data_IF_583590516046
#
_entry.id   IF_583590516046
#
_cell.length_a   1.000
_cell.length_b   1.000
_cell.length_c   1.000
_cell.angle_alpha   90.00
_cell.angle_beta   90.00
_cell.angle_gamma   90.00
#
_symmetry.space_group_name_H-M   'P 1'
#
loop_
_entity.id
_entity.type
_entity.pdbx_description
1 polymer ?
#
# COMPACT_ATOMS: atom_id res chain seq x y z
N UNK A 1 -31.80 56.26 -2.17
CA UNK A 1 -30.66 57.01 -2.59
C UNK A 1 -29.50 56.34 -2.33
N UNK A 2 -28.12 56.44 -3.03
CA UNK A 2 -26.48 56.42 -3.02
C UNK A 2 -25.93 55.62 -2.13
N UNK A 3 -25.22 54.76 -2.66
CA UNK A 3 -24.23 54.36 -3.32
C UNK A 3 -22.76 55.13 -2.76
N UNK A 4 -21.56 54.00 -2.42
CA UNK A 4 -20.53 53.95 -2.67
C UNK A 4 -20.06 52.71 -2.32
N UNK A 5 -19.51 51.34 -2.68
CA UNK A 5 -18.38 51.19 -3.83
C UNK A 5 -17.05 51.88 -3.61
N UNK A 6 -16.09 50.88 -2.90
CA UNK A 6 -15.03 51.22 -3.80
C UNK A 6 -14.56 49.84 -3.60
N UNK A 7 -13.91 49.14 -4.52
CA UNK A 7 -13.14 48.09 -4.95
C UNK A 7 -12.13 48.47 -4.82
N UNK A 8 -11.02 47.41 -4.12
CA UNK A 8 -9.16 47.15 -4.53
C UNK A 8 -9.28 45.59 -4.75
N UNK A 9 -9.01 45.22 -6.22
CA UNK A 9 -8.09 43.81 -6.72
C UNK A 9 -6.85 43.85 -6.65
N UNK A 10 -6.62 42.56 -7.14
CA UNK A 10 -5.36 41.90 -7.39
C UNK A 10 -3.71 41.77 -6.28
N UNK A 11 -3.60 40.36 -6.67
CA UNK A 11 -3.44 38.87 -6.87
C UNK A 11 -2.25 38.41 -6.43
N UNK A 12 -2.42 37.03 -6.34
CA UNK A 12 -0.88 36.70 -6.36
C UNK A 12 -1.26 35.22 -6.14
N UNK A 13 -1.33 34.31 -6.64
CA UNK A 13 -1.58 32.40 -6.75
C UNK A 13 0.03 32.00 -6.07
N UNK A 14 -0.14 30.88 -5.64
CA UNK A 14 0.83 29.82 -5.97
C UNK A 14 0.82 28.98 -3.91
N UNK A 15 0.59 28.07 -4.45
CA UNK A 15 1.10 26.61 -3.70
C UNK A 15 0.56 25.67 -3.50
N UNK A 16 -0.51 25.16 -4.56
CA UNK A 16 -0.96 23.20 -4.70
C UNK A 16 0.06 22.27 -4.25
N UNK A 17 0.04 22.45 -2.46
CA UNK A 17 0.83 21.27 -1.92
C UNK A 17 0.41 19.71 -2.48
N UNK A 18 0.85 19.33 -3.64
CA UNK A 18 0.09 17.68 -3.67
C UNK A 18 0.86 16.87 -2.68
N UNK A 19 0.16 16.44 -1.75
CA UNK A 19 0.18 15.45 -1.05
C UNK A 19 -0.89 14.42 -1.40
N UNK A 20 -0.11 13.40 -2.50
CA UNK A 20 -0.81 12.15 -3.12
C UNK A 20 -0.36 11.06 -2.17
N UNK A 21 -1.09 10.28 -1.67
CA UNK A 21 -1.18 8.86 -0.73
C UNK A 21 -0.64 7.88 -1.43
N UNK A 22 0.22 7.48 -1.47
CA UNK A 22 0.18 5.65 -1.33
C UNK A 22 -0.73 4.83 -1.63
N UNK A 23 -0.46 3.77 -2.48
CA UNK A 23 -0.86 2.67 -2.73
C UNK A 23 -2.24 2.09 -2.65
N UNK A 24 -3.45 2.22 -3.14
CA UNK A 24 -4.73 1.77 -3.56
C UNK A 24 -5.54 1.44 -2.64
N UNK A 25 -5.64 2.22 -1.28
CA UNK A 25 -6.27 1.77 -0.50
C UNK A 25 -6.22 3.14 0.80
N UNK A 26 -5.79 4.33 0.16
CA UNK A 26 -5.63 5.56 1.33
C UNK A 26 -7.07 6.28 1.46
N UNK A 27 -8.27 5.68 1.07
CA UNK A 27 -9.50 6.69 0.46
C UNK A 27 -10.93 7.09 1.19
N UNK A 28 -10.85 6.40 2.35
CA UNK A 28 -12.25 6.50 3.14
C UNK A 28 -12.06 6.57 4.72
N UNK A 29 -11.90 8.05 4.94
CA UNK A 29 -12.07 8.08 6.46
C UNK A 29 -13.82 9.08 6.57
N UNK A 30 -14.54 9.07 6.93
CA UNK A 30 -15.43 9.91 7.62
C UNK A 30 -17.03 9.17 8.39
N UNK A 31 -17.22 9.05 9.54
CA UNK A 31 -18.13 9.68 10.72
C UNK A 31 -19.03 8.58 11.21
N UNK A 32 -19.36 9.36 12.55
CA UNK A 32 -20.72 9.23 13.50
C UNK A 32 -20.86 8.10 14.08
N UNK A 33 -21.07 8.34 15.47
CA UNK A 33 -20.75 7.24 16.82
C UNK A 33 -21.95 7.46 17.22
N UNK A 34 -22.89 6.25 18.23
CA UNK A 34 -22.99 6.36 18.97
C UNK A 34 -23.44 5.07 19.63
N UNK A 35 -23.58 4.80 21.16
CA UNK A 35 -23.76 3.97 22.07
C UNK A 35 -24.50 2.47 21.71
N UNK A 36 -23.65 1.31 22.34
CA UNK A 36 -24.79 0.25 23.22
C UNK A 36 -23.76 -1.11 23.63
N UNK A 37 -24.51 -1.87 24.69
CA UNK A 37 -23.80 -2.64 25.72
C UNK A 37 -23.39 -3.98 25.14
N UNK A 38 -22.14 -4.55 25.43
CA UNK A 38 -21.27 -5.93 25.67
C UNK A 38 -21.75 -7.04 25.79
N UNK A 39 -22.15 -8.09 24.50
CA UNK A 39 -22.00 -9.47 24.86
C UNK A 39 -21.15 -10.24 24.23
N UNK A 40 -20.77 -11.07 24.46
CA UNK A 40 -19.49 -11.54 24.25
C UNK A 40 -19.49 -12.67 22.85
N UNK A 41 -18.57 -12.29 21.78
CA UNK A 41 -17.92 -13.26 20.75
C UNK A 41 -17.58 -14.42 20.44
N UNK A 42 -19.11 -14.98 20.03
CA UNK A 42 -18.50 -16.59 19.27
C UNK A 42 -17.60 -15.98 18.01
N UNK A 43 -15.98 -17.15 18.35
CA UNK A 43 -15.05 -16.82 17.14
C UNK A 43 -15.03 -17.79 15.69
N UNK A 44 -15.59 -17.03 15.04
CA UNK A 44 -15.46 -17.69 14.15
C UNK A 44 -13.91 -18.11 13.32
N UNK A 45 -13.12 -18.87 13.68
CA UNK A 45 -12.03 -19.28 13.27
C UNK A 45 -12.44 -20.43 12.05
N UNK A 46 -13.48 -19.82 10.81
CA UNK A 46 -13.03 -20.22 9.25
C UNK A 46 -12.30 -20.96 8.78
N UNK A 47 -12.18 -22.38 8.89
CA UNK A 47 -10.68 -22.64 8.45
C UNK A 47 -10.69 -22.82 7.08
N UNK A 48 -9.79 -21.63 6.85
CA UNK A 48 -9.95 -21.53 5.13
C UNK A 48 -9.64 -22.64 4.12
N UNK A 49 -10.85 -22.73 3.33
CA UNK A 49 -10.42 -23.79 1.74
C UNK A 49 -9.16 -24.13 1.39
N UNK A 50 -8.74 -25.11 1.29
CA UNK A 50 -7.26 -25.08 0.62
C UNK A 50 -7.43 -24.90 -0.81
N UNK A 51 -6.82 -24.00 -1.38
CA UNK A 51 -6.92 -24.35 -2.80
C UNK A 51 -6.04 -25.59 -3.01
N UNK A 52 -6.64 -26.38 -4.68
CA UNK A 52 -6.36 -27.11 -5.25
C UNK A 52 -5.06 -26.81 -5.80
N UNK A 53 -4.40 -25.93 -5.81
CA UNK A 53 -2.63 -25.88 -6.47
C UNK A 53 -2.36 -24.26 -5.76
N UNK A 54 -1.06 -23.69 -6.01
CA UNK A 54 -0.92 -22.51 -5.59
C UNK A 54 -1.51 -21.83 -7.14
N UNK A 55 -1.26 -22.05 -7.82
CA UNK A 55 -2.14 -20.85 -9.16
C UNK A 55 -3.12 -21.26 -8.92
N UNK A 56 -4.09 -21.53 -8.75
CA UNK A 56 -5.75 -22.00 -8.95
C UNK A 56 -6.40 -20.58 -8.54
N UNK A 57 -7.12 -20.49 -9.43
CA UNK A 57 -8.08 -19.23 -9.82
C UNK A 57 -8.79 -18.92 -9.01
N UNK A 58 -9.11 -17.95 -8.32
CA UNK A 58 -10.40 -17.91 -7.09
C UNK A 58 -11.69 -17.62 -8.38
N UNK A 59 -12.70 -18.05 -8.00
CA UNK A 59 -13.59 -18.02 -8.70
C UNK A 59 -14.65 -17.14 -8.01
N UNK A 60 -14.63 -17.32 -6.76
CA UNK A 60 -16.45 -17.07 -5.27
C UNK A 60 -15.44 -16.51 -4.74
N UNK A 61 -16.17 -15.78 -3.62
CA UNK A 61 -15.19 -15.39 -2.71
C UNK A 61 -16.77 -15.13 -1.43
N UNK A 62 -16.56 -15.38 0.01
CA UNK A 62 -16.88 -14.98 1.21
C UNK A 62 -17.58 -13.76 1.10
N UNK A 63 -18.80 -13.51 1.75
CA UNK A 63 -19.11 -12.23 1.84
C UNK A 63 -18.61 -11.75 3.08
N UNK A 64 -18.39 -12.42 3.85
CA UNK A 64 -17.88 -11.92 5.21
C UNK A 64 -16.19 -11.82 5.14
N UNK A 65 -15.39 -10.54 5.85
CA UNK A 65 -14.14 -10.73 6.15
C UNK A 65 -13.46 -11.75 7.09
N UNK A 66 -12.63 -12.42 7.22
CA UNK A 66 -12.04 -13.64 7.99
C UNK A 66 -11.09 -12.75 9.18
N UNK A 67 -10.69 -12.05 7.88
CA UNK A 67 -9.61 -11.33 8.93
C UNK A 67 -9.52 -9.15 8.67
N UNK A 68 -9.79 -8.85 9.63
CA UNK A 68 -9.66 -9.00 11.20
C UNK A 68 -11.15 -9.44 11.46
N UNK A 69 -11.17 -10.03 12.58
CA UNK A 69 -12.45 -10.93 13.16
C UNK A 69 -13.74 -10.00 13.60
N UNK A 70 -14.77 -10.03 12.59
CA UNK A 70 -15.76 -8.93 12.86
C UNK A 70 -17.10 -9.76 13.88
N UNK A 71 -16.77 -9.56 14.83
CA UNK A 71 -18.69 -9.30 15.52
C UNK A 71 -19.42 -9.27 14.87
N UNK A 72 -20.30 -10.60 14.75
CA UNK A 72 -21.88 -11.04 14.09
C UNK A 72 -22.87 -9.69 14.29
N UNK A 73 -22.71 -8.66 15.82
CA UNK A 73 -23.73 -7.78 15.94
C UNK A 73 -23.48 -6.53 15.62
N UNK A 74 -22.11 -6.43 14.68
CA UNK A 74 -21.71 -5.01 14.43
C UNK A 74 -21.67 -4.88 12.78
N UNK A 75 -22.71 -5.45 12.03
CA UNK A 75 -22.52 -6.11 10.30
C UNK A 75 -22.88 -4.83 9.74
N UNK A 76 -23.94 -3.96 10.36
CA UNK A 76 -24.84 -3.08 9.88
C UNK A 76 -23.96 -1.87 9.83
N UNK A 77 -22.92 -1.55 11.04
CA UNK A 77 -22.13 -0.33 11.06
C UNK A 77 -20.43 -0.70 11.71
N UNK A 78 -20.08 -0.99 10.85
CA UNK A 78 -18.73 -1.10 11.13
C UNK A 78 -17.77 0.00 11.54
N UNK A 79 -17.62 0.04 12.70
CA UNK A 79 -16.45 0.73 13.17
C UNK A 79 -15.15 0.65 12.29
N UNK A 80 -14.09 1.50 12.11
CA UNK A 80 -12.86 1.33 11.79
C UNK A 80 -11.93 0.56 12.62
N UNK A 81 -11.79 -0.64 12.50
CA UNK A 81 -10.68 -1.45 13.04
C UNK A 81 -9.25 -0.29 12.32
N UNK A 82 -8.85 -0.31 13.66
CA UNK A 82 -7.19 0.29 13.55
C UNK A 82 -5.86 -0.62 12.66
N UNK A 83 -6.53 -2.03 12.80
CA UNK A 83 -6.14 -2.74 11.81
C UNK A 83 -6.00 -2.54 10.22
N UNK A 84 -4.88 -2.51 9.57
CA UNK A 84 -5.09 -2.05 8.05
C UNK A 84 -4.33 -3.11 7.26
N UNK A 85 -4.57 -4.03 6.43
CA UNK A 85 -3.73 -4.64 5.49
C UNK A 85 -2.80 -4.12 4.33
N UNK A 86 -1.67 -4.14 4.39
CA UNK A 86 -0.14 -3.99 3.79
C UNK A 86 -0.30 -4.58 2.66
N UNK A 87 0.09 -5.63 3.08
CA UNK A 87 0.21 -6.54 1.85
C UNK A 87 -0.66 -8.27 2.07
N UNK A 88 -0.96 -8.74 1.28
CA UNK A 88 -1.17 -10.17 1.05
C UNK A 88 -0.25 -10.97 -0.34
N UNK A 89 0.06 -12.50 0.57
CA UNK A 89 0.84 -13.16 -0.41
C UNK A 89 0.78 -14.76 0.14
N UNK A 90 0.14 -15.49 -1.03
CA UNK A 90 -0.35 -16.61 -0.30
C UNK A 90 -1.64 -16.77 0.77
N UNK A 91 -1.72 -17.38 1.37
CA UNK A 91 -2.46 -17.68 2.77
C UNK A 91 -1.57 -16.37 4.05
N UNK A 92 -0.82 -15.75 3.64
CA UNK A 92 -0.28 -14.45 4.27
C UNK A 92 -0.39 -13.59 4.88
N UNK A 93 -0.82 -12.42 5.63
CA UNK A 93 -0.89 -11.04 5.17
C UNK A 93 0.04 -10.53 6.24
N UNK A 94 0.37 -9.22 5.91
CA UNK A 94 1.05 -8.30 6.65
C UNK A 94 0.20 -7.27 6.71
N UNK A 95 0.48 -6.75 8.14
CA UNK A 95 -0.69 -5.78 8.59
C UNK A 95 -0.50 -4.82 9.72
N UNK A 96 -1.24 -3.85 10.22
CA UNK A 96 -0.44 -3.15 11.08
C UNK A 96 -1.76 -2.72 12.30
N UNK A 97 -1.93 -2.37 12.99
CA UNK A 97 -2.81 -1.92 13.86
C UNK A 97 -2.41 -0.54 14.41
N UNK A 98 -3.15 0.35 13.64
CA UNK A 98 -2.97 2.10 13.66
C UNK A 98 -3.09 2.85 15.28
N UNK A 99 -2.04 3.53 15.58
CA UNK A 99 -2.29 4.09 17.14
C UNK A 99 -2.48 2.79 17.90
N UNK A 100 -2.31 2.16 18.22
CA UNK A 100 -2.37 0.71 19.51
C UNK A 100 -1.62 1.23 20.53
N UNK A 101 -2.40 1.47 21.75
CA UNK A 101 -1.68 1.94 22.78
C UNK A 101 -1.62 0.11 23.95
N UNK A 102 -0.67 0.12 24.25
CA UNK A 102 -0.77 -1.00 25.21
C UNK A 102 -0.07 -0.58 26.14
N UNK A 103 -0.87 -0.65 27.50
CA UNK A 103 -0.70 0.18 28.23
C UNK A 103 0.11 -0.77 29.44
N UNK A 104 0.06 -2.25 29.29
CA UNK A 104 0.74 -3.08 30.25
C UNK A 104 2.10 -3.24 29.76
N UNK A 105 2.41 -2.92 28.87
CA UNK A 105 3.32 -3.06 27.97
C UNK A 105 4.45 -1.81 28.19
N UNK A 106 4.16 -0.91 27.99
CA UNK A 106 4.29 1.14 27.89
C UNK A 106 4.55 0.84 26.96
N UNK A 107 4.20 0.57 25.34
CA UNK A 107 4.18 0.02 24.15
C UNK A 107 3.08 1.35 23.60
N UNK A 108 3.01 2.17 22.18
CA UNK A 108 2.07 3.02 22.10
C UNK A 108 2.57 2.77 20.17
N UNK A 109 1.65 3.45 19.68
CA UNK A 109 1.95 3.84 18.13
C UNK A 109 1.53 2.62 17.44
N UNK A 110 2.36 2.26 16.22
CA UNK A 110 1.60 1.43 14.83
C UNK A 110 2.40 0.18 15.29
N UNK A 111 1.26 -0.85 15.65
CA UNK A 111 2.04 -2.24 16.05
C UNK A 111 1.97 -2.76 14.66
N UNK A 112 2.89 -3.73 13.84
CA UNK A 112 2.91 -4.30 13.26
C UNK A 112 2.13 -5.77 13.08
N UNK A 113 1.45 -6.37 11.66
CA UNK A 113 0.62 -7.81 12.66
C UNK A 113 1.60 -8.87 11.00
N UNK A 114 1.27 -10.08 11.56
CA UNK A 114 1.97 -10.93 10.61
C UNK A 114 0.78 -12.16 10.85
N UNK A 115 0.19 -12.51 9.90
CA UNK A 115 -1.35 -13.12 9.88
C UNK A 115 -0.53 -14.47 9.05
N UNK A 116 -0.66 -15.76 9.97
CA UNK A 116 -1.05 -17.41 8.76
C UNK A 116 -2.70 -17.20 8.99
N UNK A 117 -3.05 -17.03 7.89
CA UNK A 117 -4.90 -17.04 7.39
C UNK A 117 -5.15 -18.92 7.64
N UNK A 118 -4.24 -19.91 7.80
CA UNK A 118 -4.34 -21.19 7.55
C UNK A 118 -4.69 -21.21 9.22
N UNK A 119 -3.46 -20.48 10.03
CA UNK A 119 -3.50 -20.73 11.57
C UNK A 119 -4.64 -20.12 12.67
N UNK A 120 -4.73 -20.40 14.13
CA UNK A 120 -5.72 -19.42 14.95
C UNK A 120 -4.86 -18.26 15.01
N UNK A 121 -3.72 -18.29 15.09
CA UNK A 121 -2.95 -17.22 15.96
C UNK A 121 -2.38 -15.92 15.00
N UNK A 122 -2.47 -14.96 15.36
CA UNK A 122 -2.04 -13.70 14.84
C UNK A 122 -0.72 -13.41 15.52
N UNK A 123 0.44 -12.86 15.24
CA UNK A 123 1.53 -12.70 15.75
C UNK A 123 1.92 -10.70 15.23
N UNK A 124 2.42 -10.55 16.33
CA UNK A 124 3.05 -8.91 16.57
C UNK A 124 4.39 -9.19 16.67
N UNK A 125 5.22 -8.03 15.94
CA UNK A 125 6.76 -7.40 16.27
C UNK A 125 6.49 -6.48 18.05
N UNK A 126 7.18 -6.73 18.97
CA UNK A 126 7.31 -6.46 19.85
C UNK A 126 8.92 -5.62 20.12
N UNK A 127 9.31 -4.43 20.45
CA UNK A 127 10.70 -3.86 20.79
C UNK A 127 11.18 -4.67 21.53
N UNK A 128 12.37 -4.91 21.61
CA UNK A 128 13.15 -5.32 22.65
C UNK A 128 14.50 -5.67 22.34
N UNK A 129 15.61 -5.83 23.21
CA UNK A 129 16.99 -5.64 23.98
C UNK A 129 17.55 -7.23 22.80
N UNK A 130 17.31 -8.09 21.74
CA UNK A 130 17.61 -9.01 21.24
C UNK A 130 18.83 -8.04 19.95
N UNK A 131 19.10 -9.16 19.41
CA UNK A 131 20.37 -8.76 18.33
C UNK A 131 19.55 -8.21 17.29
N UNK A 132 18.26 -8.00 16.76
CA UNK A 132 17.58 -7.69 15.99
C UNK A 132 16.43 -6.37 16.34
N UNK A 133 16.60 -5.93 17.92
CA UNK A 133 16.07 -5.40 18.44
C UNK A 133 14.52 -5.35 18.53
N UNK A 134 13.68 -6.47 17.77
CA UNK A 134 12.11 -6.80 18.04
C UNK A 134 12.35 -8.28 18.34
N UNK A 135 11.25 -8.85 18.63
CA UNK A 135 10.80 -10.48 19.15
C UNK A 135 9.21 -10.40 18.30
N UNK A 136 8.80 -11.62 18.13
CA UNK A 136 7.86 -12.36 17.64
C UNK A 136 7.10 -12.72 18.57
N UNK A 137 5.49 -12.42 18.68
CA UNK A 137 4.83 -12.81 19.61
C UNK A 137 3.05 -12.85 19.27
N UNK A 138 2.59 -13.82 20.23
CA UNK A 138 1.36 -14.57 19.46
C UNK A 138 0.61 -12.41 20.08
N UNK A 139 -0.30 -12.61 19.24
CA UNK A 139 -1.49 -11.42 19.71
C UNK A 139 -2.48 -11.97 19.65
N UNK A 140 -3.54 -11.53 20.26
CA UNK A 140 -4.70 -11.48 20.55
C UNK A 140 -5.26 -10.16 19.01
N UNK A 141 -5.94 -10.73 18.41
CA UNK A 141 -6.44 -9.25 17.34
C UNK A 141 -7.42 -8.22 17.97
N UNK A 142 -7.16 -7.06 17.57
CA UNK A 142 -8.28 -6.03 18.29
C UNK A 142 -9.78 -6.67 17.79
N UNK A 143 -10.81 -6.32 18.61
CA UNK A 143 -11.93 -6.61 18.23
C UNK A 143 -12.31 -6.22 17.24
N UNK A 144 -13.00 -6.07 16.22
CA UNK A 144 -13.46 -5.11 15.95
C UNK A 144 -15.52 -4.99 16.38
N UNK A 145 -15.10 -3.61 16.94
CA UNK A 145 -16.40 -2.73 17.20
C UNK A 145 -16.26 -3.66 18.78
N UNK A 146 -15.17 -3.64 19.27
CA UNK A 146 -14.94 -3.70 20.66
C UNK A 146 -14.98 -1.80 20.97
N UNK A 147 -15.58 -1.56 22.07
CA UNK A 147 -15.64 -0.53 22.74
C UNK A 147 -14.18 -0.38 23.15
N UNK A 148 -13.08 0.76 22.72
CA UNK A 148 -12.05 0.71 23.59
C UNK A 148 -12.11 0.83 25.15
N UNK A 149 -11.16 -0.70 24.89
CA UNK A 149 -11.29 -0.69 26.30
C UNK A 149 -10.48 0.05 27.27
N UNK A 150 -11.27 0.86 28.48
CA UNK A 150 -10.66 1.90 29.22
C UNK A 150 -10.13 2.99 28.81
N UNK A 151 -10.69 4.12 29.29
CA UNK A 151 -10.02 5.84 28.88
C UNK A 151 -8.58 5.51 28.81
N UNK A 152 -8.18 6.23 27.55
CA UNK A 152 -6.65 5.99 27.72
C UNK A 152 -6.11 6.63 29.10
N UNK A 153 -5.57 6.04 30.25
CA UNK A 153 -4.88 6.41 31.02
C UNK A 153 -3.66 6.50 30.37
N UNK A 154 -3.20 8.04 30.60
CA UNK A 154 -2.56 8.78 30.36
C UNK A 154 -1.18 8.01 31.03
N UNK A 155 -0.28 7.80 30.01
CA UNK A 155 1.07 7.14 30.82
C UNK A 155 1.39 8.33 32.13
N UNK A 156 1.98 7.85 33.35
CA UNK A 156 1.80 8.73 34.67
C UNK A 156 3.58 9.59 33.89
N UNK A 157 3.04 10.81 34.47
CA UNK A 157 3.75 11.78 34.21
C UNK A 157 5.77 11.05 34.55
N UNK A 158 6.09 11.27 33.09
CA UNK A 158 7.90 11.16 33.48
C UNK A 158 8.04 9.55 33.24
N UNK A 159 7.00 8.76 32.98
CA UNK A 159 6.76 7.18 32.29
C UNK A 159 7.40 6.97 31.00
N UNK A 160 8.79 6.37 30.87
CA UNK A 160 9.31 6.15 29.67
C UNK A 160 8.45 5.25 28.36
N UNK A 161 7.55 5.24 27.73
CA UNK A 161 6.80 4.54 26.30
C UNK A 161 7.50 4.66 25.25
N UNK A 162 8.09 3.58 25.23
CA UNK A 162 8.29 3.05 23.48
C UNK A 162 7.08 2.90 22.61
N UNK A 163 6.93 3.69 21.42
CA UNK A 163 6.54 4.48 20.09
C UNK A 163 7.02 3.50 19.57
N UNK A 164 6.17 2.95 19.06
CA UNK A 164 6.39 1.93 17.25
C UNK A 164 5.84 2.95 16.41
N UNK A 165 6.69 2.38 15.23
CA UNK A 165 5.99 3.09 13.67
C UNK A 165 6.46 1.74 12.79
N UNK A 166 5.03 1.67 11.92
CA UNK A 166 5.70 0.86 10.74
C UNK A 166 5.25 1.24 9.49
N UNK A 167 6.56 1.23 8.52
CA UNK A 167 6.18 2.01 7.30
C UNK A 167 6.03 1.47 6.20
N UNK A 168 5.94 0.36 5.48
CA UNK A 168 5.48 -0.29 4.62
C UNK A 168 5.97 -2.18 4.79
N UNK A 169 5.79 -2.89 4.00
CA UNK A 169 5.97 -4.03 4.35
C UNK A 169 5.48 -5.02 3.23
N UNK A 170 6.10 -6.39 2.98
CA UNK A 170 6.04 -6.93 1.33
C UNK A 170 6.55 -8.60 1.94
N UNK A 171 5.59 -9.44 1.27
CA UNK A 171 6.27 -10.71 1.57
C UNK A 171 6.26 -11.40 0.38
N UNK A 172 7.10 -13.12 0.40
CA UNK A 172 7.18 -14.02 -0.32
C UNK A 172 6.49 -15.70 0.18
N UNK A 173 6.76 -16.34 -1.10
CA UNK A 173 6.87 -17.72 0.29
C UNK A 173 7.33 -18.37 1.03
N UNK A 174 8.71 -17.34 1.57
CA UNK A 174 9.20 -18.37 2.75
C UNK A 174 9.56 -17.24 3.45
N UNK A 175 9.33 -15.57 2.94
CA UNK A 175 9.80 -14.58 4.01
C UNK A 175 8.93 -13.17 3.92
N UNK A 176 8.62 -12.63 5.28
CA UNK A 176 7.97 -11.44 4.99
C UNK A 176 9.49 -10.12 5.15
N UNK A 177 9.44 -9.34 4.98
CA UNK A 177 9.92 -8.19 5.08
C UNK A 177 9.01 -6.67 5.43
N UNK A 178 9.66 -6.12 6.29
CA UNK A 178 9.06 -5.23 7.48
C UNK A 178 9.75 -4.17 8.00
N UNK A 179 9.57 -3.04 7.13
CA UNK A 179 10.39 -1.79 8.18
C UNK A 179 9.27 -1.32 9.02
N UNK A 180 9.93 -0.98 10.13
CA UNK A 180 9.76 -0.83 11.55
C UNK A 180 10.46 0.06 12.21
N UNK A 181 9.83 0.90 12.79
CA UNK A 181 10.48 1.94 13.72
C UNK A 181 10.34 1.53 15.17
N UNK A 182 11.10 2.22 16.25
CA UNK A 182 10.69 2.58 17.78
C UNK A 182 11.55 3.77 17.96
N UNK A 183 10.98 4.48 18.56
CA UNK A 183 11.74 5.51 19.54
C UNK A 183 11.34 5.83 20.82
N UNK A 184 11.93 6.24 22.36
CA UNK A 184 11.54 6.37 23.91
C UNK A 184 10.89 7.54 23.54
N UNK A 185 10.17 7.75 24.15
CA UNK A 185 8.99 9.09 25.15
C UNK A 185 8.82 9.21 26.05
N UNK A 186 9.10 10.55 26.20
CA UNK A 186 8.41 10.62 27.72
C UNK A 186 7.76 11.80 27.90
N UNK A 187 6.94 11.66 28.50
CA UNK A 187 5.20 13.08 28.29
C UNK A 187 5.79 13.66 26.89
N UNK A 188 5.22 12.63 26.18
CA UNK A 188 4.90 12.85 24.21
C UNK A 188 5.87 13.54 23.92
N UNK A 189 7.18 13.91 24.87
CA UNK A 189 8.87 14.09 24.16
C UNK A 189 9.27 13.12 22.99
N UNK A 190 9.84 13.45 22.50
CA UNK A 190 10.41 12.53 21.81
C UNK A 190 12.45 12.52 22.41
N UNK A 191 12.66 11.13 22.43
CA UNK A 191 14.33 11.31 22.89
C UNK A 191 15.18 11.79 21.85
N UNK A 192 14.64 11.81 20.64
CA UNK A 192 15.39 11.79 19.15
C UNK A 192 16.85 10.69 18.82
N UNK A 193 15.78 9.65 19.70
CA UNK A 193 17.13 8.45 19.48
C UNK A 193 15.98 7.23 19.01
N UNK A 194 15.04 7.73 17.91
CA UNK A 194 14.82 7.16 17.03
C UNK A 194 15.50 5.87 16.46
N UNK A 195 15.22 4.62 15.99
CA UNK A 195 15.47 3.52 15.27
C UNK A 195 14.56 3.43 13.93
N UNK A 196 14.96 3.26 12.94
CA UNK A 196 14.31 2.76 11.31
C UNK A 196 14.93 1.25 11.13
N UNK A 197 14.61 0.15 11.14
CA UNK A 197 14.85 -1.40 11.05
C UNK A 197 13.96 -1.86 10.14
N UNK A 198 14.58 -2.23 8.69
CA UNK A 198 14.31 -3.75 7.93
C UNK A 198 14.28 -4.91 8.54
N UNK A 199 13.26 -5.46 8.52
CA UNK A 199 13.13 -6.85 9.44
C UNK A 199 12.97 -7.76 7.77
N UNK A 200 13.92 -9.05 8.09
CA UNK A 200 13.79 -10.12 7.36
C UNK A 200 12.87 -11.21 8.67
N UNK A 201 11.80 -11.81 8.16
CA UNK A 201 11.09 -12.87 8.77
C UNK A 201 10.63 -14.05 7.97
N UNK A 202 11.26 -15.29 8.82
CA UNK A 202 10.74 -16.28 7.95
C UNK A 202 9.24 -16.50 8.34
N UNK A 203 8.57 -16.83 7.42
CA UNK A 203 6.91 -17.19 7.65
C UNK A 203 7.08 -18.59 8.24
N UNK A 204 7.82 -19.87 8.04
CA UNK A 204 7.50 -20.93 8.52
C UNK A 204 7.82 -21.47 10.08
N UNK A 205 8.32 -20.33 10.78
CA UNK A 205 8.33 -20.66 11.94
C UNK A 205 8.58 -18.73 12.75
N UNK A 206 8.12 -18.30 11.91
CA UNK A 206 7.72 -16.76 12.76
C UNK A 206 9.40 -16.33 13.41
N UNK A 207 10.17 -16.46 12.71
CA UNK A 207 11.91 -16.01 13.38
C UNK A 207 11.93 -14.94 12.22
N UNK A 208 12.56 -13.55 13.06
CA UNK A 208 13.74 -13.27 12.66
C UNK A 208 14.87 -13.41 12.50
N UNK A 209 14.87 -13.86 11.06
CA UNK A 209 16.62 -14.11 10.41
C UNK A 209 17.87 -13.24 9.98
N UNK A 210 17.46 -12.33 10.11
CA UNK A 210 17.92 -10.94 9.40
C UNK A 210 17.56 -9.31 9.60
N UNK A 211 18.47 -8.50 10.22
CA UNK A 211 18.02 -6.93 10.50
C UNK A 211 18.96 -6.28 9.12
N UNK A 212 18.43 -4.93 8.97
CA UNK A 212 19.42 -3.65 8.47
C UNK A 212 18.55 -2.58 8.74
N UNK A 213 19.36 -1.26 10.07
CA UNK A 213 19.54 -0.36 10.21
C UNK A 213 19.10 0.34 9.03
N UNK A 214 17.92 1.23 8.71
CA UNK A 214 18.05 1.91 8.23
C UNK A 214 18.27 3.43 8.26
N UNK A 215 17.95 4.05 9.75
CA UNK A 215 18.56 5.12 10.32
C UNK A 215 18.31 5.52 11.87
N UNK A 216 18.91 5.91 12.60
CA UNK A 216 19.67 6.35 14.10
C UNK A 216 19.19 7.33 14.49
N UNK A 217 18.84 8.06 15.24
CA UNK A 217 19.18 9.30 15.62
C UNK A 217 17.73 10.04 15.41
N UNK A 218 16.74 9.24 14.99
CA UNK A 218 15.59 9.98 14.30
C UNK A 218 14.67 10.59 15.23
N UNK A 219 14.10 11.44 14.63
CA UNK A 219 12.66 12.21 15.46
C UNK A 219 11.54 11.73 15.05
N UNK A 220 11.22 10.39 15.02
CA UNK A 220 9.94 9.60 14.72
C UNK A 220 8.72 10.09 15.02
N UNK A 221 8.47 10.26 15.65
CA UNK A 221 7.13 10.69 17.00
C UNK A 221 7.32 12.34 16.34
N UNK A 222 7.89 13.16 16.03
CA UNK A 222 7.71 14.42 15.56
C UNK A 222 7.51 14.37 13.99
N UNK A 223 7.50 13.38 13.75
CA UNK A 223 7.19 12.97 11.57
C UNK A 223 6.04 12.13 12.17
N UNK A 224 5.30 11.65 12.66
CA UNK A 224 4.19 11.08 12.74
C UNK A 224 3.04 10.86 11.39
N UNK A 225 3.04 12.01 11.36
CA UNK A 225 1.97 12.32 10.06
C UNK A 225 2.98 11.99 8.79
N UNK A 226 4.10 11.06 8.42
CA UNK A 226 4.68 11.50 7.22
C UNK A 226 5.55 10.00 7.18
N UNK A 227 5.57 9.26 7.61
CA UNK A 227 6.68 8.38 8.10
C UNK A 227 6.09 7.17 6.70
N UNK A 228 4.54 7.12 6.82
CA UNK A 228 4.34 5.66 5.70
C UNK A 228 4.47 6.33 4.11
N UNK A 229 3.69 7.87 4.70
CA UNK A 229 3.86 7.95 3.48
C UNK A 229 5.16 8.33 2.10
N UNK A 230 5.21 7.55 1.15
CA UNK A 230 6.25 7.75 0.13
C UNK A 230 7.15 6.63 0.60
N UNK A 231 6.71 5.62 1.61
CA UNK A 231 7.88 4.37 1.93
C UNK A 231 7.00 3.15 1.08
N UNK A 232 8.03 2.80 0.62
CA UNK A 232 7.69 1.45 -0.13
C UNK A 232 8.14 -0.02 -0.07
N UNK A 233 8.29 -0.98 -0.41
CA UNK A 233 8.66 -2.32 -0.23
C UNK A 233 8.38 -3.13 -1.50
N UNK A 234 9.46 -3.13 -2.03
CA UNK A 234 9.38 -4.33 -3.56
C UNK A 234 10.16 -5.15 -4.14
N UNK A 235 9.92 -6.47 -4.20
CA UNK A 235 10.66 -7.65 -4.66
C UNK A 235 11.31 -7.41 -6.30
N UNK A 236 12.53 -7.87 -6.45
CA UNK A 236 12.86 -7.94 -7.91
C UNK A 236 12.34 -8.78 -8.41
N UNK A 237 11.66 -8.93 -10.23
CA UNK A 237 11.12 -9.91 -10.15
C UNK A 237 12.25 -11.78 -10.21
N UNK A 238 13.31 -11.21 -10.18
CA UNK A 238 14.29 -12.60 -10.00
C UNK A 238 14.55 -13.00 -8.23
N UNK A 239 13.54 -12.11 -7.18
CA UNK A 239 13.41 -12.27 -6.01
C UNK A 239 14.49 -12.00 -5.03
N UNK A 240 16.37 -11.55 -6.08
CA UNK A 240 17.34 -11.42 -5.35
C UNK A 240 17.42 -10.24 -4.45
N UNK A 241 16.81 -9.35 -4.77
CA UNK A 241 16.58 -8.13 -4.52
C UNK A 241 15.39 -7.39 -3.49
N UNK A 242 15.93 -6.37 -2.96
CA UNK A 242 14.49 -5.67 -2.35
C UNK A 242 15.03 -4.23 -2.27
N UNK A 243 13.93 -3.60 -3.08
CA UNK A 243 13.97 -2.36 -3.73
C UNK A 243 13.54 -1.41 -2.38
N UNK A 244 13.55 -0.80 -1.55
CA UNK A 244 13.39 -0.06 -0.55
C UNK A 244 13.10 1.51 -0.34
N UNK A 245 12.01 2.14 -0.36
CA UNK A 245 11.68 3.61 -0.03
C UNK A 245 11.50 3.64 1.23
N UNK A 246 12.22 4.86 1.85
CA UNK A 246 11.75 5.29 2.81
C UNK A 246 11.75 6.69 3.30
N UNK A 247 10.73 7.11 3.98
CA UNK A 247 10.19 8.72 3.69
C UNK A 247 11.22 9.26 5.30
N UNK A 248 11.21 8.35 5.98
CA UNK A 248 12.02 9.05 7.65
C UNK A 248 12.72 7.66 7.70
N UNK A 249 14.56 7.84 7.57
CA UNK A 249 15.01 8.42 6.74
C UNK A 249 14.28 8.55 5.52
N UNK A 250 15.29 9.91 4.91
CA UNK A 250 14.18 9.94 3.52
C UNK A 250 15.27 8.92 2.24
N UNK A 251 15.23 7.94 1.97
CA UNK A 251 16.50 7.06 1.58
C UNK A 251 15.42 6.23 0.36
N UNK A 252 16.80 6.16 -0.40
CA UNK A 252 16.43 5.02 -1.76
C UNK A 252 17.01 3.64 -1.74
N UNK A 253 16.57 2.60 -1.74
CA UNK A 253 18.17 1.17 -1.27
C UNK A 253 17.93 -0.05 -2.07
N UNK A 254 18.63 -0.40 -3.15
CA UNK A 254 18.54 -1.88 -2.77
C UNK A 254 19.22 -2.95 -1.73
N UNK A 255 18.81 -3.88 -1.54
CA UNK A 255 19.56 -4.55 -0.29
C UNK A 255 19.18 -6.03 -1.08
N UNK A 256 19.86 -6.85 -1.21
CA UNK A 256 19.96 -8.14 -0.84
C UNK A 256 18.94 -9.15 -0.25
N UNK A 257 18.16 -9.98 -0.53
CA UNK A 257 17.04 -10.70 0.10
C UNK A 257 17.87 -11.74 1.17
N UNK A 258 19.34 -12.06 0.33
CA UNK A 258 19.74 -13.32 1.17
C UNK A 258 20.16 -12.87 2.73
N UNK A 259 21.07 -11.58 3.19
CA UNK A 259 20.92 -11.11 4.11
C UNK A 259 20.70 -9.80 4.77
N UNK A 260 20.25 -9.11 3.91
CA UNK A 260 19.59 -7.52 3.78
C UNK A 260 21.07 -6.84 3.56
N UNK A 261 22.02 -7.21 3.08
CA UNK A 261 23.41 -6.30 2.89
C UNK A 261 23.18 -5.26 1.68
N UNK A 262 23.43 -4.14 2.05
CA UNK A 262 22.76 -3.22 0.79
C UNK A 262 23.94 -2.73 -0.26
N UNK A 263 23.07 -3.27 -1.47
CA UNK A 263 23.94 -3.44 -2.53
C UNK A 263 24.21 -2.08 -3.49
N UNK A 264 22.98 -0.87 -3.18
CA UNK A 264 23.06 0.33 -3.76
C UNK A 264 22.17 1.53 -2.66
N UNK A 265 22.27 2.29 -2.22
CA UNK A 265 22.30 3.75 -1.89
C UNK A 265 22.48 4.38 -2.44
N UNK A 266 21.26 5.39 -2.97
CA UNK A 266 21.09 6.50 -3.69
C UNK A 266 21.49 8.11 -2.79
N UNK A 267 21.67 7.84 -1.83
CA UNK A 267 22.14 8.56 -0.84
C UNK A 267 24.31 8.95 -1.14
N UNK A 268 24.67 7.65 -1.70
CA UNK A 268 26.17 7.54 -2.05
C UNK A 268 26.30 8.02 -3.47
N UNK A 269 25.52 8.28 -3.63
CA UNK A 269 25.53 8.51 -5.99
C UNK A 269 24.92 10.29 -5.94
N UNK A 270 24.10 10.15 -4.95
CA UNK A 270 23.93 12.20 -5.28
C UNK A 270 22.73 12.89 -3.98
N UNK A 271 23.06 13.89 -3.75
CA UNK A 271 22.15 14.84 -2.16
C UNK A 271 21.38 14.94 -2.99
N UNK A 272 20.78 15.42 -4.34
CA UNK A 272 19.65 15.94 -4.82
C UNK A 272 18.30 15.20 -4.05
N UNK A 273 17.09 16.08 -3.84
CA UNK A 273 15.96 15.22 -2.96
C UNK A 273 15.42 14.73 -4.32
N UNK A 274 14.84 13.43 -3.70
CA UNK A 274 13.81 13.10 -4.62
C UNK A 274 12.43 12.46 -4.04
N UNK A 275 11.61 11.90 -4.56
CA UNK A 275 10.28 11.20 -4.15
C UNK A 275 10.43 10.08 -4.89
N UNK A 276 9.52 9.11 -4.00
CA UNK A 276 8.97 7.78 -4.75
C UNK A 276 8.36 7.80 -6.14
N UNK A 277 8.19 7.00 -6.63
CA UNK A 277 7.48 6.72 -8.04
C UNK A 277 6.44 5.72 -7.78
N UNK A 278 5.48 5.44 -7.97
CA UNK A 278 4.26 4.81 -8.00
C UNK A 278 4.97 3.10 -8.32
N UNK A 279 4.55 1.58 -7.62
CA UNK A 279 5.28 0.53 -8.12
C UNK A 279 7.08 0.39 -7.21
N UNK A 280 7.31 1.46 -6.70
CA UNK A 280 8.17 0.92 -5.81
C UNK A 280 9.67 0.76 -6.12
N UNK A 281 9.57 0.99 -7.33
CA UNK A 281 11.06 0.32 -8.50
C UNK A 281 11.98 1.25 -8.39
N UNK A 282 11.55 2.44 -8.63
CA UNK A 282 12.06 3.83 -8.65
C UNK A 282 12.03 4.89 -7.98
N UNK A 283 13.30 5.88 -7.87
CA UNK A 283 12.37 7.35 -7.21
C UNK A 283 12.77 8.74 -8.59
N UNK A 284 12.24 9.27 -8.29
CA UNK A 284 12.19 10.77 -9.41
C UNK A 284 13.17 11.86 -8.49
N UNK A 285 14.27 12.34 -8.97
CA UNK A 285 15.17 13.15 -8.47
C UNK A 285 14.40 14.36 -8.72
N UNK A 286 14.35 15.67 -8.17
CA UNK A 286 14.18 16.90 -8.05
C UNK A 286 15.14 18.29 -8.26
N UNK A 287 14.53 19.06 -8.70
CA UNK A 287 14.87 19.83 -9.23
C UNK A 287 14.80 20.83 -7.63
N UNK A 288 15.85 21.80 -7.74
CA UNK A 288 16.21 22.54 -6.36
C UNK A 288 15.46 23.03 -5.82
N UNK A 289 14.17 23.57 -6.42
CA UNK A 289 13.21 23.94 -6.15
C UNK A 289 12.20 23.07 -6.08
N UNK A 290 12.17 22.08 -5.86
CA UNK A 290 11.77 20.54 -5.55
C UNK A 290 9.87 20.74 -6.50
N UNK A 291 9.96 21.32 -7.67
CA UNK A 291 8.65 21.47 -8.78
C UNK A 291 8.64 20.64 -9.85
N UNK A 292 10.05 20.43 -10.35
CA UNK A 292 10.05 19.65 -11.27
C UNK A 292 10.82 18.77 -10.84
N UNK A 293 10.76 17.17 -12.02
CA UNK A 293 11.40 15.78 -12.00
C UNK A 293 12.35 16.11 -12.96
N UNK A 294 13.74 15.72 -12.42
CA UNK A 294 14.43 15.95 -13.66
C UNK A 294 15.12 14.75 -14.26
N UNK A 295 15.23 13.62 -13.26
CA UNK A 295 15.96 12.27 -13.53
C UNK A 295 15.01 10.89 -12.62
N UNK A 296 14.86 9.72 -13.82
CA UNK A 296 14.51 8.89 -12.82
C UNK A 296 15.41 7.34 -12.39
N UNK A 297 15.47 7.34 -11.08
CA UNK A 297 16.37 6.37 -10.85
C UNK A 297 15.76 5.47 -10.32
N UNK A 298 16.19 3.57 -11.29
CA UNK A 298 15.82 2.65 -10.97
C UNK A 298 16.72 1.81 -9.77
N UNK A 299 16.06 1.92 -8.79
CA UNK A 299 16.71 1.21 -7.45
C UNK A 299 17.57 -0.30 -8.03
N UNK A 300 16.96 -0.90 -8.96
CA UNK A 300 17.42 -2.18 -9.03
C UNK A 300 18.89 -2.51 -9.77
N UNK A 301 19.09 -1.28 -10.41
CA UNK A 301 20.81 -0.95 -11.25
C UNK A 301 21.35 0.52 -10.45
N UNK A 302 20.72 1.35 -10.24
CA UNK A 302 20.88 2.28 -10.16
C UNK A 302 21.58 3.63 -11.02
N UNK A 303 20.62 2.95 -12.13
CA UNK A 303 21.05 4.05 -13.57
C UNK A 303 19.84 5.09 -13.60
N UNK A 304 20.41 6.26 -13.97
CA UNK A 304 19.79 7.39 -13.95
C UNK A 304 19.15 7.67 -14.97
N UNK A 305 17.86 7.86 -15.01
CA UNK A 305 17.40 8.20 -16.46
C UNK A 305 17.07 10.04 -16.60
N UNK A 306 17.64 10.49 -17.40
CA UNK A 306 17.40 11.66 -17.43
C UNK A 306 16.19 12.01 -18.06
N UNK A 307 14.75 12.66 -17.93
CA UNK A 307 13.82 13.27 -18.29
C UNK A 307 13.38 14.93 -18.12
N UNK A 308 12.65 15.19 -18.89
CA UNK A 308 12.91 16.68 -19.11
C UNK A 308 11.15 17.08 -19.74
N UNK A 309 10.25 17.79 -19.31
CA UNK A 309 9.16 17.96 -19.49
C UNK A 309 8.12 17.23 -19.46
N UNK A 310 8.43 16.32 -18.14
CA UNK A 310 7.51 15.00 -17.95
C UNK A 310 6.98 14.64 -16.45
N UNK A 311 6.51 14.31 -16.27
CA UNK A 311 6.49 14.01 -14.61
C UNK A 311 5.83 12.37 -14.67
N UNK A 312 6.69 11.83 -14.09
CA UNK A 312 6.68 10.08 -13.79
C UNK A 312 5.24 10.15 -12.89
N UNK A 313 4.60 8.64 -13.52
CA UNK A 313 3.57 8.22 -12.87
C UNK A 313 3.73 6.92 -12.04
N UNK A 314 4.46 5.70 -13.10
CA UNK A 314 4.75 4.33 -12.42
C UNK A 314 5.70 4.31 -12.93
N UNK A 315 6.98 3.25 -12.37
CA UNK A 315 7.71 2.39 -13.49
C UNK A 315 7.49 0.72 -12.59
N UNK A 316 6.98 -0.02 -13.57
CA UNK A 316 7.50 -1.02 -13.65
C UNK A 316 8.02 -2.28 -14.48
N UNK A 317 9.07 -3.04 -14.01
CA UNK A 317 9.51 -4.32 -14.61
C UNK A 317 9.81 -2.99 -15.97
N UNK A 318 10.93 -1.96 -15.73
CA UNK A 318 11.87 -1.61 -16.65
C UNK A 318 10.61 -0.58 -17.79
N UNK A 319 9.81 -0.46 -17.41
CA UNK A 319 9.08 0.58 -18.21
C UNK A 319 8.46 2.01 -16.84
N UNK A 320 8.72 3.45 -17.10
CA UNK A 320 8.28 4.28 -17.02
C UNK A 320 6.85 4.49 -17.48
N UNK A 321 6.08 4.99 -16.77
CA UNK A 321 5.00 5.42 -17.44
C UNK A 321 4.82 7.06 -17.00
N UNK A 322 4.67 7.82 -17.67
CA UNK A 322 4.79 9.42 -17.74
C UNK A 322 3.46 9.97 -18.42
N UNK A 323 3.02 11.85 -17.67
CA UNK A 323 2.68 12.50 -18.48
C UNK A 323 3.70 13.43 -18.95
N UNK A 324 3.36 13.50 -20.52
CA UNK A 324 4.06 14.67 -21.33
C UNK A 324 3.64 15.86 -20.80
N UNK A 325 4.46 17.08 -20.27
CA UNK A 325 4.29 18.62 -19.61
C UNK A 325 4.33 19.05 -20.77
N UNK A 326 5.08 18.81 -21.90
CA UNK A 326 5.64 19.96 -22.92
C UNK A 326 4.17 20.49 -23.71
N UNK A 327 3.05 19.76 -23.41
CA UNK A 327 1.66 20.51 -23.85
C UNK A 327 1.56 21.50 -22.55
N UNK A 328 1.12 22.80 -22.99
CA UNK A 328 0.31 23.53 -21.74
C UNK A 328 -1.28 23.61 -21.89
N UNK A 329 -1.51 22.29 -22.12
CA UNK A 329 -3.27 22.37 -22.41
C UNK A 329 -3.79 20.83 -21.69
N UNK A 330 -4.34 20.87 -21.32
CA UNK A 330 -4.75 19.41 -20.85
C UNK A 330 -5.84 19.14 -22.48
N UNK A 331 -6.21 17.65 -22.51
CA UNK A 331 -5.32 16.94 -21.84
C UNK A 331 -3.88 16.56 -22.33
N UNK A 332 -2.94 16.37 -21.26
CA UNK A 332 -1.73 15.81 -21.49
C UNK A 332 -1.19 14.41 -22.24
N UNK A 333 -0.60 14.34 -23.08
CA UNK A 333 -0.06 13.14 -23.50
C UNK A 333 0.41 12.36 -22.71
N UNK A 334 0.18 10.69 -22.53
CA UNK A 334 0.49 10.13 -21.66
C UNK A 334 1.57 9.19 -22.20
N UNK A 335 2.56 8.60 -22.22
CA UNK A 335 3.55 7.71 -22.85
C UNK A 335 4.26 6.98 -22.11
N UNK A 336 4.50 5.60 -22.32
CA UNK A 336 5.72 4.50 -21.72
C UNK A 336 6.88 4.83 -22.33
N UNK A 337 7.96 4.85 -21.79
CA UNK A 337 9.64 5.07 -21.79
C UNK A 337 10.42 3.46 -21.53
N UNK A 338 10.52 2.76 -22.56
CA UNK A 338 11.31 1.60 -22.18
C UNK A 338 12.67 1.99 -21.97
N UNK A 339 13.38 1.64 -20.27
CA UNK A 339 14.04 2.23 -19.24
C UNK A 339 15.40 2.04 -19.61
N UNK A 340 15.54 0.41 -20.26
CA UNK A 340 16.81 0.02 -20.86
C UNK A 340 17.35 0.87 -22.26
N UNK A 341 16.35 1.09 -23.30
CA UNK A 341 16.74 1.66 -24.61
C UNK A 341 16.61 2.97 -24.64
N UNK A 342 15.59 4.02 -23.97
CA UNK A 342 15.31 5.27 -24.14
C UNK A 342 13.85 4.94 -25.39
N UNK A 343 13.63 4.07 -25.67
CA UNK A 343 12.29 4.32 -26.50
C UNK A 343 10.96 4.45 -25.96
N UNK A 344 10.61 5.70 -26.57
CA UNK A 344 9.35 6.68 -26.03
C UNK A 344 8.16 5.88 -26.68
N UNK A 345 7.07 5.50 -26.48
CA UNK A 345 5.75 4.81 -26.45
C UNK A 345 4.44 5.65 -26.40
N UNK A 346 4.15 6.75 -27.18
CA UNK A 346 2.85 7.30 -26.91
C UNK A 346 1.95 6.23 -26.86
N UNK A 347 0.99 6.39 -25.56
CA UNK A 347 -0.51 5.41 -25.35
C UNK A 347 -1.64 5.88 -25.74
N UNK A 348 -2.12 4.83 -26.59
CA UNK A 348 -3.20 5.24 -27.67
C UNK A 348 -4.33 4.87 -26.84
N UNK A 349 -5.40 4.68 -27.71
CA UNK A 349 -6.88 4.28 -27.16
C UNK A 349 -7.22 5.12 -26.33
N UNK A 350 -6.73 6.40 -25.37
CA UNK A 350 -6.70 6.88 -23.95
C UNK A 350 -8.29 7.85 -24.41
N UNK A 351 -8.89 7.47 -23.21
CA UNK A 351 -10.19 7.99 -23.43
C UNK A 351 -10.49 9.71 -23.64
N UNK A 352 -11.01 10.39 -24.74
CA UNK A 352 -10.72 12.00 -24.27
C UNK A 352 -11.90 12.44 -23.85
N UNK A 353 -11.55 12.65 -22.18
CA UNK A 353 -12.07 12.50 -20.94
C UNK A 353 -12.13 14.15 -20.68
N UNK A 354 -13.24 14.72 -20.43
CA UNK A 354 -13.73 16.42 -20.52
C UNK A 354 -13.46 15.84 -18.63
N UNK A 355 -12.77 17.42 -18.37
CA UNK A 355 -12.55 17.30 -17.07
C UNK A 355 -11.15 16.43 -16.57
N UNK A 356 -10.01 17.35 -16.18
CA UNK A 356 -8.59 16.91 -15.78
C UNK A 356 -8.51 16.30 -14.89
N UNK A 357 -8.84 14.40 -14.96
CA UNK A 357 -9.05 13.55 -14.78
C UNK A 357 -7.39 13.21 -14.27
N UNK A 358 -6.59 13.16 -12.96
CA UNK A 358 -5.21 12.31 -13.07
C UNK A 358 -5.78 10.87 -13.19
N UNK A 359 -4.80 10.01 -13.60
CA UNK A 359 -5.30 8.72 -13.90
C UNK A 359 -4.47 7.72 -12.82
N UNK A 360 -5.66 7.10 -11.97
CA UNK A 360 -4.30 5.96 -10.97
C UNK A 360 -4.58 4.84 -12.06
N UNK A 361 -2.56 4.84 -11.57
CA UNK A 361 -1.80 3.56 -12.32
C UNK A 361 -1.78 2.38 -11.30
N UNK A 362 -1.87 1.15 -11.34
CA UNK A 362 -1.56 0.37 -10.82
C UNK A 362 -0.78 -1.00 -11.72
N UNK A 363 0.23 -1.89 -10.81
CA UNK A 363 0.53 -2.69 -12.03
C UNK A 363 1.08 -3.88 -11.13
N UNK A 364 1.11 -5.12 -11.71
CA UNK A 364 1.16 -6.60 -11.25
C UNK A 364 0.92 -7.22 -12.05
N UNK A 365 1.78 -8.40 -12.33
CA UNK A 365 2.35 -9.80 -13.55
C UNK A 365 2.30 -9.23 -14.66
N UNK A 366 3.34 -7.66 -14.91
CA UNK A 366 3.61 -7.42 -16.28
C UNK A 366 2.47 -6.53 -16.93
N UNK A 367 1.05 -6.37 -15.96
CA UNK A 367 -0.02 -5.33 -16.61
C UNK A 367 -0.07 -4.22 -15.97
N UNK A 368 -0.06 -3.18 -16.54
CA UNK A 368 -0.63 -1.68 -15.73
C UNK A 368 -2.35 -1.76 -16.17
N UNK A 369 -2.73 -1.15 -14.78
CA UNK A 369 -4.23 -0.71 -14.92
C UNK A 369 -3.84 0.87 -15.36
N UNK A 370 -4.61 1.65 -15.90
CA UNK A 370 -4.65 2.86 -15.44
C UNK A 370 -6.40 2.83 -15.55
N UNK A 371 -6.70 3.63 -14.33
CA UNK A 371 -8.49 3.87 -13.73
C UNK A 371 -8.52 5.16 -14.11
N UNK A 372 -9.30 5.80 -14.77
CA UNK A 372 -10.59 7.02 -14.42
C UNK A 372 -11.96 6.53 -14.57
N UNK A 373 -12.44 7.20 -15.10
CA UNK A 373 -13.94 6.50 -15.31
C UNK A 373 -13.78 5.50 -16.35
N UNK A 374 -12.86 4.95 -16.88
CA UNK A 374 -12.76 3.52 -17.49
C UNK A 374 -11.51 3.22 -16.68
N UNK A 375 -11.77 1.64 -17.26
CA UNK A 375 -10.55 0.53 -16.52
C UNK A 375 -10.13 0.50 -17.86
N UNK A 376 -8.82 0.63 -18.10
CA UNK A 376 -7.85 0.20 -19.23
C UNK A 376 -6.61 -0.72 -18.64
N UNK A 377 -6.36 -1.35 -19.54
CA UNK A 377 -5.84 -3.12 -18.88
C UNK A 377 -4.90 -2.91 -20.28
N UNK A 378 -3.37 -3.06 -20.00
CA UNK A 378 -2.35 -3.26 -20.97
C UNK A 378 -1.25 -3.95 -20.74
N UNK A 379 -0.45 -4.66 -21.26
CA UNK A 379 0.55 -5.42 -21.21
C UNK A 379 2.05 -3.93 -21.00
N UNK A 380 2.66 -4.29 -20.20
CA UNK A 380 3.54 -3.58 -19.37
C UNK A 380 4.32 -3.01 -20.59
N UNK A 381 4.69 -2.02 -20.78
CA UNK A 381 5.68 -1.26 -22.32
C UNK A 381 4.74 -1.39 -23.28
N UNK A 382 3.32 -1.38 -23.63
CA UNK A 382 2.25 -1.72 -24.64
C UNK A 382 2.01 -0.51 -24.80
N UNK A 383 1.84 -0.06 -26.03
CA UNK A 383 1.02 1.08 -26.26
C UNK A 383 -0.42 1.27 -26.44
N UNK A 384 -1.19 0.28 -26.64
CA UNK A 384 -2.58 -0.16 -26.73
C UNK A 384 -2.93 -0.86 -25.71
N UNK A 385 -4.44 -0.50 -25.40
CA UNK A 385 -5.12 -1.21 -24.25
C UNK A 385 -5.54 -2.89 -24.80
N UNK A 386 -5.02 -3.65 -24.11
CA UNK A 386 -6.01 -5.31 -24.66
C UNK A 386 -7.36 -4.97 -23.98
N UNK A 387 -7.68 -3.92 -23.19
CA UNK A 387 -8.89 -3.54 -22.72
C UNK A 387 -9.32 -2.40 -22.53
N UNK A 388 -10.66 -1.50 -23.01
CA UNK A 388 -10.78 -0.51 -22.25
C UNK A 388 -12.29 -0.78 -21.99
N UNK A 389 -13.13 -0.14 -21.02
CA UNK A 389 -14.22 -0.32 -19.99
C UNK A 389 -14.62 1.05 -19.41
N UNK A 390 -15.80 1.53 -20.27
CA UNK A 390 -16.41 2.67 -19.45
C UNK A 390 -17.14 2.25 -18.38
N UNK A 391 -17.14 3.11 -17.16
CA UNK A 391 -18.25 2.85 -16.20
C UNK A 391 -19.53 3.38 -16.53
N UNK A 392 -20.80 3.05 -16.57
CA UNK A 392 -21.81 3.76 -17.01
C UNK A 392 -22.99 3.59 -15.68
N UNK A 393 -23.96 4.15 -15.91
CA UNK A 393 -25.19 4.06 -14.95
C UNK A 393 -25.51 2.32 -14.17
N UNK A 394 -25.45 1.99 -15.58
CA UNK A 394 -25.78 0.26 -15.42
C UNK A 394 -25.00 -0.76 -15.01
N UNK A 395 -23.56 -0.05 -15.07
CA UNK A 395 -22.50 -0.73 -14.52
C UNK A 395 -21.25 -0.46 -14.21
N UNK A 396 -20.85 0.00 -13.20
CA UNK A 396 -19.90 0.90 -12.51
C UNK A 396 -18.94 -0.07 -12.00
N UNK A 397 -17.91 0.30 -12.67
CA UNK A 397 -16.61 -0.56 -12.07
C UNK A 397 -15.55 0.26 -10.82
N UNK A 398 -16.12 -0.55 -9.76
CA UNK A 398 -15.39 -0.16 -8.51
C UNK A 398 -13.73 -0.28 -8.24
N UNK A 399 -13.31 -1.85 -8.61
CA UNK A 399 -12.41 -1.85 -8.17
C UNK A 399 -11.44 -2.71 -9.18
N UNK A 400 -10.31 -2.91 -9.62
CA UNK A 400 -9.53 -3.85 -10.72
C UNK A 400 -8.39 -4.55 -9.93
N UNK A 401 -7.89 -5.29 -9.89
CA UNK A 401 -6.47 -6.50 -9.50
C UNK A 401 -6.17 -7.36 -10.80
N UNK A 402 -5.26 -8.14 -10.89
CA UNK A 402 -4.55 -8.61 -11.59
C UNK A 402 -4.00 -9.91 -10.65
N UNK A 403 -4.58 -11.14 -11.14
CA UNK A 403 -3.85 -12.60 -9.91
C UNK A 403 -3.17 -12.93 -11.71
N UNK A 404 -2.10 -14.06 -11.11
CA UNK A 404 -2.03 -14.44 -12.41
C UNK A 404 -1.59 -13.72 -13.85
N UNK A 405 -2.79 -14.59 -15.33
CA UNK A 405 -2.84 -13.49 -16.37
C UNK A 405 -5.21 -12.83 -16.28
N UNK A 406 -5.32 -13.26 -15.03
CA UNK A 406 -6.38 -13.19 -14.85
C UNK A 406 -7.31 -11.44 -14.32
N UNK A 407 -8.08 -10.69 -15.01
CA UNK A 407 -8.09 -9.31 -14.32
C UNK A 407 -9.53 -9.89 -13.65
N UNK A 408 -9.64 -9.34 -12.66
CA UNK A 408 -10.75 -9.58 -11.14
C UNK A 408 -11.33 -7.72 -11.44
N UNK A 409 -12.45 -7.92 -12.09
CA UNK A 409 -13.35 -6.45 -12.04
C UNK A 409 -14.96 -6.82 -10.73
N UNK A 410 -14.50 -6.28 -9.73
CA UNK A 410 -15.63 -5.93 -9.06
C UNK A 410 -16.11 -4.60 -9.32
N UNK A 411 -17.98 -5.16 -9.46
CA UNK A 411 -18.48 -4.17 -9.80
C UNK A 411 -19.69 -3.88 -9.11
N UNK A 412 -20.57 -2.76 -9.01
CA UNK A 412 -21.62 -2.25 -8.17
C UNK A 412 -22.53 -3.23 -8.21
N UNK A 413 -23.27 -3.42 -7.04
CA UNK A 413 -24.19 -4.49 -7.31
C UNK A 413 -23.74 -5.97 -6.64
N UNK A 414 -22.26 -6.20 -6.16
CA UNK A 414 -21.73 -7.18 -5.57
C UNK A 414 -21.73 -8.39 -6.81
N UNK A 415 -21.21 -7.64 -7.65
CA UNK A 415 -20.92 -8.61 -9.34
C UNK A 415 -19.61 -8.61 -9.65
N UNK A 416 -18.92 -9.99 -9.44
CA UNK A 416 -17.52 -9.76 -10.27
C UNK A 416 -17.20 -10.04 -11.15
N UNK A 417 -16.15 -9.64 -12.14
CA UNK A 417 -16.21 -10.35 -13.60
C UNK A 417 -15.04 -11.12 -14.18
N UNK A 418 -14.87 -11.81 -13.88
CA UNK A 418 -13.09 -12.41 -14.62
C UNK A 418 -13.12 -11.87 -16.03
N UNK A 419 -11.57 -11.93 -16.44
CA UNK A 419 -11.33 -11.52 -17.64
C UNK A 419 -10.06 -12.25 -17.94
N UNK A 420 -9.95 -13.10 -18.98
CA UNK A 420 -8.46 -13.42 -19.01
C UNK A 420 -7.98 -12.74 -20.52
N UNK A 421 -6.97 -11.93 -19.91
CA UNK A 421 -6.15 -11.12 -20.43
C UNK A 421 -5.28 -11.66 -21.59
N UNK A 422 -4.78 -12.78 -21.74
CA UNK A 422 -4.03 -13.66 -23.29
C UNK A 422 -5.27 -13.43 -24.16
N UNK A 423 -6.43 -13.81 -23.82
CA UNK A 423 -7.71 -13.75 -25.07
C UNK A 423 -8.68 -12.97 -25.23
N UNK A 424 -8.89 -12.24 -23.91
CA UNK A 424 -9.68 -10.69 -23.92
C UNK A 424 -11.02 -11.25 -23.82
N UNK A 425 -11.02 -12.97 -23.18
CA UNK A 425 -12.44 -12.86 -23.10
C UNK A 425 -12.59 -13.83 -21.74
N UNK A 426 -14.38 -13.07 -21.12
CA UNK A 426 -15.45 -13.43 -20.33
C UNK A 426 -14.86 -14.50 -19.57
N UNK A 427 -14.14 -14.88 -18.79
CA UNK A 427 -14.21 -16.19 -17.92
C UNK A 427 -15.62 -16.73 -17.42
N UNK A 428 -15.62 -15.76 -16.20
CA UNK A 428 -16.91 -15.84 -15.51
C UNK A 428 -17.61 -14.44 -14.83
N UNK A 429 -18.86 -14.63 -14.78
CA UNK A 429 -19.35 -13.19 -14.03
C UNK A 429 -19.83 -14.44 -12.82
N UNK A 430 -19.74 -13.81 -11.41
CA UNK A 430 -20.26 -14.68 -10.33
C UNK A 430 -20.64 -13.10 -9.36
N UNK A 431 -21.65 -13.87 -8.22
CA UNK A 431 -21.34 -12.31 -7.07
C UNK A 431 -19.82 -12.44 -6.37
N UNK A 432 -19.31 -11.08 -5.81
CA UNK A 432 -18.55 -11.16 -5.22
C UNK A 432 -18.74 -11.17 -3.65
N UNK A 433 -19.26 -12.15 -3.28
CA UNK A 433 -20.52 -12.38 -2.25
C UNK A 433 -20.37 -11.01 -1.23
N UNK A 434 -20.39 -9.18 -1.72
CA UNK A 434 -21.08 -8.43 -1.12
C UNK A 434 -20.28 -6.92 -1.94
N UNK A 435 -19.98 -6.01 -1.41
CA UNK A 435 -19.85 -4.69 -2.33
C UNK A 435 -18.78 -4.01 -2.22
N UNK A 436 -17.95 -4.95 -2.10
CA UNK A 436 -16.11 -4.90 -1.50
C UNK A 436 -15.09 -4.42 -2.62
N UNK A 437 -14.30 -3.64 -2.54
CA UNK A 437 -13.36 -3.29 -3.60
C UNK A 437 -12.71 -4.33 -3.00
N UNK A 438 -11.32 -4.38 -4.24
CA UNK A 438 -10.48 -5.54 -4.46
C UNK A 438 -9.07 -4.87 -4.71
N UNK A 439 -7.92 -5.18 -3.73
CA UNK A 439 -6.72 -4.26 -4.07
C UNK A 439 -6.04 -5.42 -4.42
N UNK A 440 -5.76 -6.87 -3.44
CA UNK A 440 -5.08 -7.81 -4.17
C UNK A 440 -5.75 -8.82 -4.14
N UNK A 441 -5.30 -10.01 -5.28
CA UNK A 441 -6.10 -11.78 -5.08
C UNK A 441 -5.23 -12.28 -4.98
N UNK A 442 -5.02 -13.32 -4.37
CA UNK A 442 -4.10 -14.61 -3.81
C UNK A 442 -5.44 -16.00 -4.37
N UNK A 443 -4.62 -16.79 -4.60
CA UNK A 443 -5.50 -17.92 -4.24
C UNK A 443 -6.46 -18.72 -2.46
N UNK A 444 -5.37 -18.00 -2.41
CA UNK A 444 -6.91 -17.73 -1.08
C UNK A 444 -7.91 -16.78 -0.72
N UNK A 445 -7.91 -16.08 -1.45
CA UNK A 445 -9.22 -14.71 -1.67
C UNK A 445 -8.72 -13.80 -1.76
N UNK A 446 -9.31 -12.50 -1.77
CA UNK A 446 -8.71 -11.11 -2.19
C UNK A 446 -8.63 -10.70 -0.96
N UNK A 447 -8.02 -9.20 -0.79
CA UNK A 447 -8.18 -8.49 0.27
C UNK A 447 -8.55 -6.78 0.14
N UNK A 448 -8.72 -5.92 0.68
CA UNK A 448 -8.45 -4.48 0.50
C UNK A 448 -7.63 -4.03 2.01
N UNK A 449 -7.87 -2.84 2.21
CA UNK A 449 -7.28 -2.28 3.57
C UNK A 449 -7.61 -2.74 4.82
N UNK A 450 -9.24 -2.93 4.66
CA UNK A 450 -9.82 -3.59 5.71
C UNK A 450 -10.33 -4.80 6.45
N UNK A 451 -9.80 -5.44 4.97
CA UNK A 451 -10.00 -7.22 5.50
C UNK A 451 -9.84 -8.03 4.21
N UNK A 452 -9.62 -9.30 4.54
CA UNK A 452 -9.73 -10.15 4.06
C UNK A 452 -10.80 -11.14 3.79
N UNK A 453 -11.19 -11.41 2.66
CA UNK A 453 -12.15 -12.02 2.59
C UNK A 453 -11.99 -13.38 1.24
N UNK A 454 -12.10 -14.56 2.26
CA UNK A 454 -11.86 -15.89 1.65
C UNK A 454 -12.29 -16.52 -0.01
N UNK A 455 -11.69 -16.75 -0.50
CA UNK A 455 -12.15 -17.88 -1.65
C UNK A 455 -12.86 -19.09 -1.14
N UNK A 456 -13.99 -19.26 -2.17
CA UNK A 456 -14.68 -20.39 -1.80
C UNK A 456 -15.22 -21.37 -3.15
N UNK A 457 -14.51 -20.89 -4.01
CA UNK A 457 -14.91 -22.07 -5.12
C UNK A 457 -13.20 -21.01 -6.11
N UNK A 458 -12.47 -22.45 -7.07
CA UNK A 458 -11.36 -21.76 -8.09
C UNK A 458 -11.61 -22.63 -9.49
N UNK A 459 -10.62 -22.55 -10.30
CA UNK A 459 -11.22 -22.74 -11.59
C UNK A 459 -10.53 -23.63 -11.34
N UNK A 460 -10.18 -25.19 -12.35
CA UNK A 460 -9.62 -25.94 -12.05
C UNK A 460 -8.12 -26.21 -13.32
#
# INVERSE_FOLDING_TARGET
MRRRVFLTAALGATASAGALSLSGCASMRQRIARTLTPQPPTVLHASLSKPPKATAIPTSFGSEAVWPLRIKENQNHPWPTNAMIETAHGSFLIAYDVNSDDDTAALSGDRPIIVDLNGPTTYTLVPDDSEHGYRIEPMTVPQVGGVPSGSRVAPSPGTVVTEQFTCAGTCDDEFAYLITGREDVVDQRPKNRGRVSLLKIRLADRRIVASAVLGENLALKARESTYRAGSSITLTSDGAGLLVTVSVPHRALRLSTKDLSVQFDLASTTSQNFCAVEGGEAVALLSDDEKVQTAIVTLADGVAHPIENMSALLVHQGYLYAVDSRTKVPPYPELCINLTTGERTELADLPVDGEDKHANLTASNGYVIRRTDYIQVRKNGSATALLTRKSTEKEFYKSAAIYGSILYLALNGGRLRLINLDTGEVVLESPTGGQHEMATVTPYGFCNEAGFYPATAWQS
#
